data_IF_119408985833
#
_entry.id   IF_119408985833
#
_cell.length_a   1.000
_cell.length_b   1.000
_cell.length_c   1.000
_cell.angle_alpha   90.00
_cell.angle_beta   90.00
_cell.angle_gamma   90.00
#
_symmetry.space_group_name_H-M   'P 1'
#
loop_
_entity.id
_entity.type
_entity.pdbx_description
1 polymer ?
#
# COMPACT_ATOMS: atom_id res chain seq x y z
N UNK A 1 -18.95 11.39 5.47
CA UNK A 1 -19.27 10.32 6.16
C UNK A 1 -17.84 10.17 6.80
N UNK A 2 -17.78 10.78 7.57
CA UNK A 2 -16.23 10.66 8.47
C UNK A 2 -15.61 9.44 9.31
N UNK A 3 -14.54 9.03 8.98
CA UNK A 3 -13.77 7.50 9.18
C UNK A 3 -12.50 7.53 10.05
N UNK A 4 -12.33 7.16 11.35
CA UNK A 4 -11.16 8.05 11.81
C UNK A 4 -10.17 6.34 12.38
N UNK A 5 -9.45 6.18 11.79
CA UNK A 5 -8.01 5.04 12.34
C UNK A 5 -8.09 4.82 13.89
N UNK A 6 -8.35 3.69 14.22
CA UNK A 6 -7.91 3.90 15.93
C UNK A 6 -6.83 3.30 15.84
N UNK A 7 -6.63 1.92 15.15
CA UNK A 7 -5.34 1.48 14.89
C UNK A 7 -5.12 0.99 13.52
N UNK A 8 -3.81 0.86 12.93
CA UNK A 8 -3.01 0.30 11.79
C UNK A 8 -1.64 -0.22 12.43
N UNK A 9 -1.89 -1.34 11.89
CA UNK A 9 -0.74 -2.55 11.91
C UNK A 9 -0.08 -2.56 10.55
N UNK A 10 1.04 -2.36 9.91
CA UNK A 10 1.71 -2.32 8.95
C UNK A 10 2.34 -3.68 8.37
N UNK A 11 2.09 -4.55 7.46
CA UNK A 11 3.35 -5.95 7.52
C UNK A 11 3.28 -5.62 5.58
N UNK A 12 5.04 -6.17 5.60
CA UNK A 12 4.70 -6.05 3.96
C UNK A 12 5.41 -7.63 3.53
N UNK A 13 5.00 -8.63 2.25
CA UNK A 13 5.23 -9.97 2.27
C UNK A 13 5.95 -9.92 1.15
N UNK A 14 6.85 -10.20 0.67
CA UNK A 14 7.73 -10.96 -1.14
C UNK A 14 6.65 -11.95 -1.69
N UNK A 15 6.04 -11.57 -2.65
CA UNK A 15 5.62 -12.80 -3.77
C UNK A 15 6.03 -13.19 -4.80
N UNK A 16 6.35 -13.92 -5.43
CA UNK A 16 6.10 -14.79 -7.00
C UNK A 16 4.87 -14.16 -7.60
N UNK A 17 5.49 -14.46 -8.61
CA UNK A 17 3.83 -14.06 -9.62
C UNK A 17 3.96 -15.96 -10.65
N UNK A 18 3.24 -16.14 -10.85
CA UNK A 18 3.12 -17.31 -11.12
C UNK A 18 3.42 -17.44 -12.76
N UNK A 19 3.25 -16.26 -13.60
CA UNK A 19 4.16 -15.62 -15.28
C UNK A 19 4.77 -14.61 -14.80
N UNK A 20 5.47 -14.10 -15.72
CA UNK A 20 5.93 -12.85 -15.90
C UNK A 20 4.55 -11.68 -16.45
N UNK A 21 5.16 -10.74 -15.45
CA UNK A 21 3.48 -9.46 -15.85
C UNK A 21 4.61 -8.20 -16.14
N UNK A 22 4.08 -7.86 -17.78
CA UNK A 22 4.60 -6.48 -18.04
C UNK A 22 3.53 -5.67 -17.52
N UNK A 23 3.74 -4.68 -17.40
CA UNK A 23 3.20 -3.21 -17.58
C UNK A 23 4.08 -2.06 -17.50
N UNK A 24 3.44 -1.39 -18.46
CA UNK A 24 4.04 0.04 -19.31
C UNK A 24 5.63 -0.28 -19.23
N UNK A 25 6.61 -0.10 -18.17
CA UNK A 25 7.88 -0.28 -19.31
C UNK A 25 8.99 -1.50 -18.05
N UNK A 26 7.99 -1.95 -17.76
CA UNK A 26 8.91 -3.13 -16.71
C UNK A 26 7.90 -4.13 -17.04
N UNK A 27 9.09 -5.71 -17.02
CA UNK A 27 7.92 -6.78 -16.65
C UNK A 27 8.73 -7.29 -15.18
N UNK A 28 7.94 -7.70 -14.28
CA UNK A 28 8.36 -8.33 -12.76
C UNK A 28 7.19 -9.29 -13.29
N UNK A 29 8.59 -10.65 -12.46
CA UNK A 29 8.56 -11.66 -12.05
C UNK A 29 7.86 -12.20 -10.63
N UNK A 30 8.33 -11.36 -9.65
CA UNK A 30 8.28 -11.13 -8.41
C UNK A 30 7.60 -9.78 -7.43
N UNK A 31 7.41 -9.35 -6.69
CA UNK A 31 7.07 -8.22 -6.02
C UNK A 31 6.85 -8.14 -4.50
N UNK A 32 6.76 -7.52 -3.86
CA UNK A 32 6.44 -6.83 -2.15
C UNK A 32 4.78 -6.19 -2.70
N UNK A 33 4.16 -6.89 -1.66
CA UNK A 33 2.84 -6.89 -1.44
C UNK A 33 2.75 -5.88 0.47
N UNK A 34 2.32 -4.75 0.53
CA UNK A 34 1.84 -4.14 1.63
C UNK A 34 0.42 -4.84 1.89
N UNK A 35 0.27 -5.10 3.09
CA UNK A 35 -0.97 -5.57 4.16
C UNK A 35 -1.27 -4.83 5.38
N UNK A 36 -2.31 -4.22 5.42
CA UNK A 36 -2.38 -3.19 6.70
C UNK A 36 -3.86 -3.67 7.85
N UNK A 37 -3.63 -3.88 8.40
CA UNK A 37 -4.82 -4.40 9.44
C UNK A 37 -4.81 -3.07 10.18
N UNK A 38 -5.78 -2.59 9.75
CA UNK A 38 -6.85 -1.48 10.35
C UNK A 38 -8.34 -1.77 11.45
N UNK A 39 -8.46 -0.51 12.74
CA UNK A 39 -9.68 -0.60 13.19
C UNK A 39 -9.93 0.76 12.65
N UNK A 40 -11.51 0.60 12.25
CA UNK A 40 -12.20 1.81 11.90
C UNK A 40 -12.98 1.94 12.47
N UNK A 41 -13.12 2.90 13.42
CA UNK A 41 -14.46 3.96 13.91
C UNK A 41 -15.37 4.93 12.93
N UNK A 42 -16.53 5.18 13.19
CA UNK A 42 -17.72 5.76 12.68
C UNK A 42 -18.42 6.74 13.27
N UNK A 43 -18.77 7.44 13.09
CA UNK A 43 -19.37 8.60 13.71
C UNK A 43 -20.76 8.35 14.78
N UNK A 44 -21.34 7.57 14.56
CA UNK A 44 -22.58 6.56 14.67
C UNK A 44 -22.21 5.82 16.25
N UNK A 45 -20.37 5.80 16.30
CA UNK A 45 -19.91 4.77 17.28
C UNK A 45 -19.30 3.17 17.38
N UNK A 46 -20.01 2.81 15.78
CA UNK A 46 -19.67 1.93 15.52
C UNK A 46 -17.88 1.45 15.15
N UNK A 47 -17.02 -0.11 15.01
CA UNK A 47 -15.82 0.13 15.02
C UNK A 47 -15.85 -1.66 14.41
N UNK A 48 -15.00 -1.41 13.71
CA UNK A 48 -14.83 -2.91 13.10
C UNK A 48 -13.36 -2.87 12.83
N UNK A 49 -12.54 -3.84 13.03
CA UNK A 49 -11.35 -4.52 12.35
C UNK A 49 -11.21 -4.65 10.81
N UNK A 50 -10.61 -4.80 9.83
CA UNK A 50 -10.21 -5.02 8.75
C UNK A 50 -9.23 -5.25 8.38
N UNK A 51 -8.46 -5.89 7.28
CA UNK A 51 -7.33 -6.47 6.53
C UNK A 51 -7.77 -6.01 5.32
N UNK A 52 -6.85 -4.96 4.42
CA UNK A 52 -6.40 -4.90 2.88
C UNK A 52 -5.38 -4.99 2.73
N UNK A 53 -4.72 -5.36 1.47
CA UNK A 53 -3.56 -6.12 1.03
C UNK A 53 -3.46 -5.83 -0.61
N UNK A 54 -2.33 -4.87 -1.18
CA UNK A 54 -2.43 -4.35 -2.40
C UNK A 54 -0.76 -4.58 -2.53
N UNK A 55 -0.11 -4.97 -3.69
CA UNK A 55 1.13 -5.08 -4.50
C UNK A 55 1.93 -3.52 -4.64
N UNK A 56 3.05 -3.66 -4.05
CA UNK A 56 3.76 -2.06 -4.11
C UNK A 56 4.44 -2.44 -5.65
N UNK A 57 4.08 -1.87 -6.52
CA UNK A 57 4.12 -1.68 -8.13
C UNK A 57 5.51 -0.77 -8.67
N UNK A 58 6.63 -0.76 -8.52
CA UNK A 58 7.74 -0.43 -9.35
C UNK A 58 6.83 0.39 -10.51
N UNK A 59 7.15 1.85 -11.12
CA UNK A 59 6.78 2.15 -12.08
C UNK A 59 4.92 2.33 -12.58
N UNK A 60 4.59 2.12 -11.39
CA UNK A 60 3.05 1.87 -11.38
C UNK A 60 1.98 3.59 -11.55
N UNK A 61 2.68 4.26 -10.68
CA UNK A 61 2.41 5.71 -10.48
C UNK A 61 3.20 6.66 -11.22
N UNK A 62 4.69 6.33 -10.77
CA UNK A 62 5.71 7.16 -10.61
C UNK A 62 6.69 6.77 -11.49
N UNK A 63 6.89 6.86 -13.19
CA UNK A 63 7.25 6.16 -14.52
C UNK A 63 8.81 6.50 -14.70
N UNK A 64 8.88 8.25 -14.57
CA UNK A 64 10.42 8.45 -14.64
C UNK A 64 11.90 7.91 -14.07
N UNK A 65 12.31 7.79 -15.53
CA UNK A 65 13.57 6.94 -15.45
C UNK A 65 14.86 7.53 -14.43
N UNK A 66 14.32 8.79 -13.96
CA UNK A 66 15.54 9.36 -12.46
C UNK A 66 15.00 8.70 -11.32
N UNK A 67 14.15 7.48 -11.45
CA UNK A 67 13.89 7.20 -9.96
C UNK A 67 14.25 5.43 -10.49
N UNK A 68 14.86 4.73 -9.37
CA UNK A 68 14.85 3.58 -9.15
C UNK A 68 13.57 2.83 -8.76
N UNK A 69 13.52 1.55 -9.18
CA UNK A 69 12.20 0.97 -8.30
C UNK A 69 12.46 0.67 -6.98
N UNK A 70 13.50 0.98 -6.36
CA UNK A 70 13.38 0.87 -5.15
C UNK A 70 13.18 1.86 -4.07
N UNK A 71 13.49 3.35 -4.72
CA UNK A 71 13.22 4.48 -4.51
C UNK A 71 11.29 4.53 -5.14
N UNK A 72 10.70 4.07 -6.20
CA UNK A 72 9.27 4.31 -5.97
C UNK A 72 8.43 3.12 -5.00
N UNK A 73 9.14 2.09 -4.99
CA UNK A 73 8.60 1.43 -3.65
C UNK A 73 8.78 2.11 -2.28
N UNK A 74 9.62 2.76 -1.99
CA UNK A 74 9.56 3.69 -0.85
C UNK A 74 8.20 4.89 -0.87
N UNK A 75 8.33 5.24 -2.43
CA UNK A 75 7.46 6.37 -2.66
C UNK A 75 5.97 5.68 -1.88
N UNK A 76 5.61 4.58 -2.53
CA UNK A 76 4.31 3.84 -1.92
C UNK A 76 4.10 3.76 -0.52
N UNK A 77 5.09 3.67 0.22
CA UNK A 77 5.16 3.29 1.43
C UNK A 77 5.23 4.74 1.89
N UNK A 78 5.72 5.64 1.69
CA UNK A 78 5.24 6.93 2.21
C UNK A 78 3.80 7.23 1.73
N UNK A 79 3.04 6.90 1.38
CA UNK A 79 1.93 7.06 0.24
C UNK A 79 0.76 6.68 1.68
N UNK A 80 1.40 5.20 1.81
CA UNK A 80 0.52 4.66 2.92
C UNK A 80 0.61 5.06 4.55
N UNK A 81 1.95 5.73 4.52
CA UNK A 81 1.87 6.94 5.86
C UNK A 81 1.39 8.17 5.90
N UNK A 82 1.20 8.55 4.97
CA UNK A 82 0.40 9.60 4.76
C UNK A 82 -1.13 9.52 4.75
N UNK A 83 -1.27 8.33 4.24
CA UNK A 83 -2.90 8.44 4.39
C UNK A 83 -3.18 7.83 5.98
N UNK A 84 -2.25 7.01 6.90
CA UNK A 84 -2.56 6.72 8.06
C UNK A 84 -2.42 7.50 8.79
N UNK A 85 -1.94 8.92 8.61
CA UNK A 85 -1.50 9.74 9.03
C UNK A 85 -2.58 10.86 9.60
N UNK A 86 -2.90 11.06 7.77
CA UNK A 86 -4.58 12.04 7.66
C UNK A 86 -5.67 11.25 8.17
N UNK A 87 -5.97 9.73 8.77
CA UNK A 87 -7.14 9.39 9.19
C UNK A 87 -7.13 8.60 10.49
N UNK A 88 -5.57 9.31 10.86
CA UNK A 88 -5.76 8.93 12.76
C UNK A 88 -5.95 10.41 13.94
N UNK A 89 -5.68 11.42 12.64
CA UNK A 89 -5.51 12.84 13.33
C UNK A 89 -7.52 13.31 13.51
#
# INVERSE_FOLDING_TARGET
MKVKLEAADRFERDHKLRLPFRFGVITVTEGTQAILRVRIALEDGRSSEGVAAEALGAKWFEKSPTFTDAQNLDQLRQALQIAIEHYQA
#
